data_IF_821061481277
#
_entry.id   IF_821061481277
#
_cell.length_a   1.000
_cell.length_b   1.000
_cell.length_c   1.000
_cell.angle_alpha   90.00
_cell.angle_beta   90.00
_cell.angle_gamma   90.00
#
_symmetry.space_group_name_H-M   'P 1'
#
loop_
_entity.id
_entity.type
_entity.pdbx_description
1 polymer ?
#
# COMPACT_ATOMS: atom_id res chain seq x y z
N UNK A 1 7.57 21.02 -6.74
CA UNK A 1 6.25 20.79 -6.22
C UNK A 1 6.93 19.52 -5.36
N UNK A 2 6.56 19.20 -4.14
CA UNK A 2 7.22 18.02 -3.44
C UNK A 2 6.59 16.95 -3.72
N UNK A 3 7.61 16.00 -4.13
CA UNK A 3 7.03 14.89 -4.28
C UNK A 3 7.20 13.76 -3.10
N UNK A 4 6.07 13.23 -2.89
CA UNK A 4 5.71 12.45 -1.94
C UNK A 4 5.65 11.28 -2.08
N UNK A 5 6.39 9.99 -1.85
CA UNK A 5 5.70 8.30 -2.36
C UNK A 5 4.95 8.12 -1.16
N UNK A 6 3.81 7.58 -0.98
CA UNK A 6 3.09 6.95 0.14
C UNK A 6 2.98 5.47 -0.09
N UNK A 7 3.66 4.64 0.34
CA UNK A 7 3.31 3.27 0.67
C UNK A 7 2.53 2.53 1.53
N UNK A 8 1.46 2.02 1.05
CA UNK A 8 0.46 1.74 2.13
C UNK A 8 0.46 0.31 2.27
N UNK A 9 1.00 -0.33 3.23
CA UNK A 9 0.84 -1.61 3.67
C UNK A 9 -0.32 -2.29 4.14
N UNK A 10 -1.25 -3.15 3.81
CA UNK A 10 -2.77 -3.90 3.53
C UNK A 10 -3.40 -3.34 5.53
N UNK A 11 -4.23 -2.05 5.96
CA UNK A 11 -5.17 -2.80 7.03
C UNK A 11 -5.98 -3.61 5.96
N UNK A 12 -7.17 -4.64 7.03
CA UNK A 12 -7.95 -5.12 6.39
C UNK A 12 -9.52 -4.76 6.90
N UNK A 13 -9.90 -5.18 6.17
CA UNK A 13 -11.81 -5.01 7.00
C UNK A 13 -11.96 -6.41 7.52
N UNK A 14 -12.51 -5.89 9.16
CA UNK A 14 -12.19 -7.38 9.38
C UNK A 14 -14.22 -7.59 10.08
N UNK A 15 -14.69 -8.83 10.27
CA UNK A 15 -15.80 -8.90 10.40
C UNK A 15 -15.87 -9.13 12.03
N UNK A 16 -15.32 -9.67 12.46
CA UNK A 16 -15.16 -9.93 13.89
C UNK A 16 -14.65 -9.03 15.07
N UNK A 17 -15.26 -9.15 16.07
CA UNK A 17 -14.95 -8.20 17.51
C UNK A 17 -13.64 -8.68 17.81
N UNK A 18 -12.87 -9.99 18.04
CA UNK A 18 -11.74 -10.11 18.51
C UNK A 18 -10.47 -9.86 17.47
N UNK A 19 -10.76 -8.96 16.50
CA UNK A 19 -9.71 -8.32 15.79
C UNK A 19 -9.62 -7.24 15.92
N UNK A 20 -10.37 -6.43 17.35
CA UNK A 20 -10.87 -5.34 17.23
C UNK A 20 -9.82 -4.60 18.45
N UNK A 21 -8.50 -5.01 18.60
CA UNK A 21 -8.00 -4.51 19.79
C UNK A 21 -7.23 -3.48 18.79
N UNK A 22 -7.60 -2.30 18.51
CA UNK A 22 -6.59 -1.23 18.21
C UNK A 22 -6.13 -0.95 17.02
N UNK A 23 -7.10 -1.75 15.85
CA UNK A 23 -6.97 -1.71 14.70
C UNK A 23 -7.17 -0.11 13.62
N UNK A 24 -6.42 0.02 12.63
CA UNK A 24 -6.42 0.96 12.00
C UNK A 24 -7.79 1.40 10.87
N UNK A 25 -9.20 1.70 11.17
CA UNK A 25 -10.20 1.37 10.11
C UNK A 25 -9.98 1.82 9.01
N UNK A 26 -10.35 1.80 7.67
CA UNK A 26 -9.68 2.96 7.10
C UNK A 26 -11.28 3.44 6.70
N UNK A 27 -11.04 4.43 6.15
CA UNK A 27 -12.82 5.10 5.87
C UNK A 27 -12.45 5.10 4.06
N UNK A 28 -14.12 4.61 4.13
CA UNK A 28 -14.64 4.27 3.02
C UNK A 28 -13.72 5.30 1.94
N UNK A 29 -13.54 6.52 2.12
CA UNK A 29 -13.35 7.56 1.62
C UNK A 29 -11.71 7.98 1.61
N UNK A 30 -10.86 7.70 0.61
CA UNK A 30 -9.70 8.14 0.62
C UNK A 30 -8.89 9.61 -0.57
N UNK A 31 -10.48 10.13 -0.82
CA UNK A 31 -10.28 11.56 -1.45
C UNK A 31 -9.11 12.48 -0.69
N UNK A 32 -8.68 12.81 0.02
CA UNK A 32 -7.88 13.57 0.99
C UNK A 32 -6.44 12.97 0.55
N UNK A 33 -6.47 11.63 0.21
CA UNK A 33 -4.99 10.69 0.60
C UNK A 33 -4.79 11.22 -0.75
N UNK A 34 -5.65 11.03 -2.07
CA UNK A 34 -5.86 11.35 -3.64
C UNK A 34 -5.22 12.60 -3.98
N UNK A 35 -5.56 13.65 -3.19
CA UNK A 35 -5.71 14.86 -3.42
C UNK A 35 -4.30 15.60 -2.66
N UNK A 36 -3.65 14.81 -1.81
CA UNK A 36 -2.40 15.25 -0.70
C UNK A 36 -1.37 14.38 -1.18
N UNK A 37 -1.16 13.20 -1.20
CA UNK A 37 -0.40 12.10 -1.49
C UNK A 37 0.70 12.30 -2.04
N UNK A 38 0.25 13.13 -3.34
CA UNK A 38 1.35 13.33 -4.85
C UNK A 38 1.48 11.77 -5.29
N UNK A 39 1.72 11.17 -6.04
CA UNK A 39 2.23 9.69 -6.36
C UNK A 39 1.97 8.93 -5.79
N UNK A 40 0.90 7.94 -5.54
CA UNK A 40 0.41 6.66 -5.29
C UNK A 40 1.18 5.63 -5.50
N UNK A 41 1.80 4.28 -3.91
CA UNK A 41 1.90 3.00 -4.50
C UNK A 41 1.23 1.89 -3.71
N UNK A 42 1.09 0.92 -4.11
CA UNK A 42 0.34 -0.34 -3.94
C UNK A 42 1.02 -1.06 -3.65
N UNK A 43 1.83 -1.83 -2.93
CA UNK A 43 3.10 -2.94 -3.11
C UNK A 43 2.24 -4.10 -2.09
N UNK A 44 1.90 -5.24 -2.40
CA UNK A 44 1.40 -6.01 -2.13
C UNK A 44 2.20 -7.46 -2.72
N UNK A 45 2.50 -8.86 -1.58
CA UNK A 45 2.91 -10.00 -2.08
C UNK A 45 1.21 -10.74 -2.03
N UNK A 46 1.57 -11.94 -2.81
CA UNK A 46 0.76 -12.88 -3.10
C UNK A 46 0.83 -13.73 -2.21
N UNK A 47 1.77 -14.10 -1.26
CA UNK A 47 2.38 -15.16 -0.25
C UNK A 47 2.26 -14.61 1.30
N UNK A 48 1.92 -13.30 1.11
CA UNK A 48 1.89 -12.40 2.71
C UNK A 48 0.84 -13.08 3.69
N UNK A 49 1.10 -14.10 5.19
CA UNK A 49 0.17 -14.40 5.52
C UNK A 49 0.03 -14.12 6.77
N UNK A 50 -0.43 -12.22 6.84
CA UNK A 50 -1.01 -11.61 7.61
C UNK A 50 -1.95 -10.54 6.82
N UNK A 51 -1.84 -10.04 5.36
CA UNK A 51 -2.56 -9.54 5.26
C UNK A 51 -3.40 -9.82 3.59
N UNK A 52 -4.48 -10.30 3.84
CA UNK A 52 -4.99 -11.43 2.32
C UNK A 52 -4.59 -10.11 0.61
N UNK A 53 -4.54 -11.01 0.13
CA UNK A 53 -4.29 -10.66 -1.23
C UNK A 53 -5.49 -9.36 -1.57
N UNK A 54 -6.76 -10.08 -1.35
CA UNK A 54 -7.80 -9.69 -1.95
C UNK A 54 -8.18 -8.14 -1.33
N UNK A 55 -7.56 -7.95 -0.03
CA UNK A 55 -7.56 -6.34 0.27
C UNK A 55 -7.11 -5.73 -0.77
N UNK A 56 -5.98 -5.54 -1.15
CA UNK A 56 -5.42 -4.71 -2.52
C UNK A 56 -6.57 -4.00 -2.92
N UNK A 57 -7.55 -4.64 -3.53
CA UNK A 57 -8.21 -4.38 -4.24
C UNK A 57 -9.46 -3.73 -3.94
N UNK A 58 -9.59 -3.47 -2.55
CA UNK A 58 -9.87 -2.22 -1.34
C UNK A 58 -9.28 -0.93 -2.03
N UNK A 59 -8.12 -0.82 -1.92
CA UNK A 59 -7.32 0.65 -1.77
C UNK A 59 -7.54 0.37 -3.66
N UNK A 60 -6.99 -0.33 -4.65
CA UNK A 60 -7.00 -0.45 -6.03
C UNK A 60 -9.07 0.76 -6.32
N UNK A 61 -10.02 0.08 -6.01
CA UNK A 61 -11.06 0.93 -6.15
C UNK A 61 -10.95 2.13 -5.58
N UNK A 62 -10.56 2.46 -4.09
CA UNK A 62 -10.56 3.48 -3.07
C UNK A 62 -9.50 4.58 -3.89
N UNK A 63 -8.44 4.24 -4.46
CA UNK A 63 -7.25 4.62 -5.35
C UNK A 63 -7.14 4.38 -6.63
N UNK A 64 -7.60 4.97 -7.76
CA UNK A 64 -7.95 4.20 -8.96
C UNK A 64 -6.85 4.31 -9.50
N UNK A 65 -5.88 5.82 -9.33
CA UNK A 65 -4.51 6.12 -10.28
C UNK A 65 -3.64 5.99 -9.39
N UNK A 66 -3.75 5.36 -8.17
CA UNK A 66 -1.84 3.63 -7.49
C UNK A 66 -1.44 3.39 -8.74
N UNK A 67 -0.16 3.31 -8.48
CA UNK A 67 0.38 2.30 -8.73
C UNK A 67 0.56 1.34 -8.34
N UNK A 68 0.18 -0.26 -8.77
CA UNK A 68 0.35 -1.15 -8.23
C UNK A 68 1.64 -2.16 -7.91
N UNK A 69 2.30 -2.36 -7.82
CA UNK A 69 3.25 -3.41 -7.41
C UNK A 69 2.40 -4.70 -6.61
N UNK A 70 2.73 -5.92 -7.80
CA UNK A 70 2.21 -7.37 -6.58
C UNK A 70 3.36 -7.98 -6.90
N UNK A 71 3.68 -8.74 -5.96
CA UNK A 71 4.79 -9.66 -5.94
C UNK A 71 4.37 -10.95 -5.35
N UNK A 72 4.94 -11.88 -5.64
CA UNK A 72 4.69 -13.52 -5.53
C UNK A 72 5.34 -14.26 -4.45
N UNK A 73 6.24 -13.24 -3.59
CA UNK A 73 7.71 -14.26 -2.92
C UNK A 73 8.05 -12.91 -2.31
N UNK A 74 7.55 -12.21 -1.66
CA UNK A 74 7.54 -10.91 -0.85
C UNK A 74 7.41 -11.52 0.45
N UNK A 75 6.46 -12.11 1.24
CA UNK A 75 5.54 -12.57 2.41
C UNK A 75 5.13 -10.95 2.80
N UNK A 76 5.52 -10.90 4.08
CA UNK A 76 4.98 -8.96 4.66
C UNK A 76 5.82 -8.54 4.83
N UNK A 77 7.00 -8.66 3.40
CA UNK A 77 8.24 -7.64 3.42
C UNK A 77 8.73 -7.62 4.59
N UNK A 78 9.02 -8.62 4.98
CA UNK A 78 10.02 -8.79 6.31
C UNK A 78 11.59 -9.01 6.11
N UNK A 79 12.17 -8.97 4.65
CA UNK A 79 13.60 -9.43 3.92
C UNK A 79 14.47 -7.68 4.33
N UNK A 80 15.50 -7.90 4.70
CA UNK A 80 16.56 -7.25 5.10
C UNK A 80 16.69 -5.65 4.11
N UNK A 81 16.56 -6.86 2.42
CA UNK A 81 16.55 -5.43 1.62
C UNK A 81 15.40 -5.49 0.45
N UNK A 82 14.98 -4.50 0.13
CA UNK A 82 13.83 -3.60 -1.01
C UNK A 82 14.61 -3.47 -1.78
N UNK A 83 15.11 -3.44 -2.56
CA UNK A 83 15.77 -2.85 -3.69
C UNK A 83 14.56 -2.57 -4.56
N UNK A 84 13.77 -3.02 -5.10
CA UNK A 84 12.45 -2.53 -5.84
C UNK A 84 11.96 -1.27 -5.27
N UNK A 85 11.78 -1.03 -3.77
CA UNK A 85 11.04 0.14 -3.37
C UNK A 85 12.32 1.14 -3.52
N UNK A 86 13.26 1.10 -3.59
CA UNK A 86 14.97 1.94 -3.25
C UNK A 86 14.56 2.38 -4.81
N UNK A 87 14.47 1.49 -5.79
CA UNK A 87 14.58 1.97 -7.30
C UNK A 87 13.50 2.74 -7.55
N UNK A 88 12.01 2.63 -7.15
CA UNK A 88 11.24 3.15 -7.24
C UNK A 88 10.99 5.11 -7.23
N UNK A 89 12.02 5.41 -5.15
CA UNK A 89 11.86 6.19 -5.30
C UNK A 89 13.24 7.08 -5.60
N UNK A 90 13.97 6.02 -6.15
CA UNK A 90 15.49 7.05 -6.98
C UNK A 90 14.65 7.36 -8.35
N UNK A 91 13.92 6.82 -8.84
CA UNK A 91 13.05 7.15 -10.35
C UNK A 91 12.28 8.07 -10.29
N UNK A 92 11.05 8.23 -9.03
CA UNK A 92 10.54 9.60 -8.68
C UNK A 92 11.38 10.76 -8.46
N UNK A 93 12.34 10.65 -7.50
CA UNK A 93 13.43 11.75 -7.35
C UNK A 93 14.26 12.61 -8.51
N UNK A 94 14.57 11.48 -9.81
CA UNK A 94 15.25 11.76 -10.61
C UNK A 94 14.90 12.65 -11.70
N UNK A 95 13.24 12.67 -11.42
CA UNK A 95 12.11 13.20 -12.97
C UNK A 95 12.59 14.38 -12.50
N UNK A 96 13.28 15.66 -12.95
CA UNK A 96 13.83 17.17 -13.13
C UNK A 96 12.75 17.39 -14.55
#
# INVERSE_FOLDING_TARGET
MKKQVVVVPGGGTYKTYKEFLGNFVISNNLEKFRKQGGKIFLFQSKDDPIVPFIDLGKYQKALPEAVVRIFKDREHFSQSEFPELVKEIRKISKKK
#
